data_IF_209639956209
#
_entry.id   IF_209639956209
#
_cell.length_a   1.000
_cell.length_b   1.000
_cell.length_c   1.000
_cell.angle_alpha   90.00
_cell.angle_beta   90.00
_cell.angle_gamma   90.00
#
_symmetry.space_group_name_H-M   'P 1'
#
loop_
_entity.id
_entity.type
_entity.pdbx_description
1 polymer ?
#
# COMPACT_ATOMS: atom_id res chain seq x y z
N UNK A 1 -4.69 -17.95 -2.94
CA UNK A 1 -3.60 -18.18 -2.38
C UNK A 1 -3.33 -16.75 -1.30
N UNK A 2 -3.37 -17.04 0.34
CA UNK A 2 -3.56 -16.60 1.19
C UNK A 2 -2.18 -15.40 0.79
N UNK A 3 -1.59 -15.49 0.23
CA UNK A 3 0.19 -14.27 -0.14
C UNK A 3 -1.28 -13.15 -0.30
N UNK A 4 -1.88 -13.62 -1.58
CA UNK A 4 -2.64 -12.22 -2.61
C UNK A 4 -3.34 -12.05 -1.40
N UNK A 5 -4.40 -12.42 -0.44
CA UNK A 5 -5.58 -12.08 0.41
C UNK A 5 -4.84 -11.35 0.84
N UNK A 6 -3.53 -11.00 1.07
CA UNK A 6 -3.11 -10.08 2.31
C UNK A 6 -2.96 -8.90 1.44
N UNK A 7 -2.00 -8.97 0.37
CA UNK A 7 -1.94 -7.95 -0.72
C UNK A 7 -3.63 -7.24 -1.06
N UNK A 8 -4.57 -7.95 -1.36
CA UNK A 8 -6.08 -7.63 -1.17
C UNK A 8 -5.97 -6.51 0.37
N UNK A 9 -6.00 -7.47 1.23
CA UNK A 9 -6.39 -6.68 2.73
C UNK A 9 -5.49 -5.39 2.92
N UNK A 10 -3.92 -5.49 2.57
CA UNK A 10 -3.58 -4.29 2.62
C UNK A 10 -4.33 -2.94 1.90
N UNK A 11 -4.04 -3.24 0.44
CA UNK A 11 -4.55 -2.08 -0.49
C UNK A 11 -6.49 -2.19 0.25
N UNK A 12 -7.42 -2.95 0.66
CA UNK A 12 -8.68 -2.36 1.62
C UNK A 12 -8.24 -2.03 2.45
N UNK A 13 -7.19 -1.65 3.53
CA UNK A 13 -6.81 -1.12 4.58
C UNK A 13 -6.71 0.09 4.21
N UNK A 14 -5.74 0.67 2.99
CA UNK A 14 -5.75 2.02 3.10
C UNK A 14 -6.68 2.81 2.20
N UNK A 15 -7.94 1.99 1.24
CA UNK A 15 -8.90 2.63 0.71
C UNK A 15 -10.23 2.74 2.11
N UNK A 16 -10.26 2.32 2.85
CA UNK A 16 -11.69 1.95 3.89
C UNK A 16 -10.48 3.21 5.10
N UNK A 17 -9.31 3.01 5.68
CA UNK A 17 -9.18 3.91 5.89
C UNK A 17 -8.46 5.21 5.67
N UNK A 18 -8.61 5.80 4.31
CA UNK A 18 -9.00 6.75 3.61
C UNK A 18 -10.36 7.52 4.03
N UNK A 19 -11.31 6.99 3.62
CA UNK A 19 -12.66 6.88 4.13
C UNK A 19 -12.90 7.09 5.41
N UNK A 20 -12.46 6.36 6.42
CA UNK A 20 -12.43 6.61 7.61
C UNK A 20 -12.38 8.10 8.12
N UNK A 21 -11.09 8.71 7.78
CA UNK A 21 -10.47 10.33 7.71
C UNK A 21 -11.16 10.69 7.87
N UNK A 22 -12.34 10.57 6.69
CA UNK A 22 -13.07 11.87 6.39
C UNK A 22 -14.37 12.03 7.93
N UNK A 23 -14.52 11.30 8.45
CA UNK A 23 -15.12 11.28 9.86
C UNK A 23 -14.29 11.07 10.97
N UNK A 24 -13.29 10.38 11.11
CA UNK A 24 -12.91 10.61 12.51
C UNK A 24 -11.44 10.75 12.49
N UNK A 25 -10.53 10.87 13.04
CA UNK A 25 -9.08 10.98 13.40
C UNK A 25 -8.72 10.12 13.26
N UNK A 26 -7.23 10.47 13.39
CA UNK A 26 -6.25 8.77 13.35
C UNK A 26 -5.94 8.22 15.00
N UNK A 27 -6.81 7.79 15.56
CA UNK A 27 -6.71 7.20 16.43
C UNK A 27 -6.90 5.57 16.97
N UNK A 28 -7.42 5.55 18.14
CA UNK A 28 -7.34 3.85 18.47
C UNK A 28 -8.21 3.28 18.11
N UNK A 29 -9.84 3.59 17.45
CA UNK A 29 -10.38 3.05 16.48
C UNK A 29 -10.05 3.22 15.14
N UNK A 30 -9.36 4.15 14.63
CA UNK A 30 -9.04 3.56 13.03
C UNK A 30 -7.89 2.44 13.33
N UNK A 31 -6.70 2.65 14.17
CA UNK A 31 -5.92 1.62 14.09
C UNK A 31 -6.37 -0.03 14.83
N UNK A 32 -8.05 -0.35 15.73
CA UNK A 32 -8.21 -1.17 15.29
C UNK A 32 -8.90 -1.34 14.23
N UNK A 33 -9.50 -0.93 13.93
CA UNK A 33 -10.14 -0.71 12.54
C UNK A 33 -9.31 -1.01 11.01
N UNK A 34 -8.31 -0.73 10.82
CA UNK A 34 -7.01 -1.38 10.34
C UNK A 34 -6.78 -2.40 10.42
N UNK A 35 -6.68 -2.52 11.54
CA UNK A 35 -5.93 -4.22 12.29
C UNK A 35 -7.12 -5.08 12.04
N UNK A 36 -7.94 -4.95 12.10
CA UNK A 36 -8.94 -5.90 11.50
C UNK A 36 -9.12 -5.86 10.02
N UNK A 37 -9.15 -5.04 9.62
CA UNK A 37 -9.22 -5.05 8.30
C UNK A 37 -8.35 -5.87 7.45
N UNK A 38 -7.00 -5.79 8.08
CA UNK A 38 -5.37 -6.62 7.54
C UNK A 38 -5.67 -8.00 7.85
N UNK A 39 -6.34 -8.56 8.91
CA UNK A 39 -6.22 -9.70 9.20
C UNK A 39 -7.51 -10.38 9.13
N UNK A 40 -8.46 -10.09 8.27
CA UNK A 40 -9.42 -10.57 7.72
C UNK A 40 -9.14 -12.05 7.26
N UNK A 41 -10.00 -12.57 6.85
CA UNK A 41 -9.88 -13.80 5.69
C UNK A 41 -8.64 -14.68 5.73
N UNK A 42 -8.52 -15.05 7.26
CA UNK A 42 -7.60 -16.04 7.40
C UNK A 42 -6.25 -15.96 6.86
N UNK A 43 -6.30 -15.32 6.85
CA UNK A 43 -4.49 -14.49 6.54
C UNK A 43 -3.57 -14.73 7.39
N UNK A 44 -2.13 -14.35 7.43
CA UNK A 44 -1.35 -14.54 8.73
C UNK A 44 -1.82 -14.00 9.92
N UNK A 45 -2.00 -13.82 10.68
CA UNK A 45 -2.89 -13.22 12.38
C UNK A 45 -3.87 -13.38 12.61
N UNK A 46 -4.78 -13.93 11.57
CA UNK A 46 -6.03 -14.21 11.70
C UNK A 46 -6.35 -14.23 13.13
N UNK A 47 -5.92 -15.54 13.76
CA UNK A 47 -6.47 -16.00 15.30
C UNK A 47 -5.57 -15.24 16.29
N UNK A 48 -4.82 -14.19 16.08
CA UNK A 48 -4.04 -13.29 16.95
C UNK A 48 -5.21 -11.85 17.36
N UNK A 49 -6.05 -11.99 17.92
CA UNK A 49 -7.27 -10.99 18.35
C UNK A 49 -6.97 -9.88 17.04
N UNK A 50 -7.54 -9.68 15.95
CA UNK A 50 -7.98 -8.88 15.16
C UNK A 50 -8.31 -7.42 15.61
N UNK A 51 -8.28 -6.41 15.09
CA UNK A 51 -8.79 -5.08 15.88
C UNK A 51 -8.46 -5.12 17.45
N UNK A 52 -7.51 -5.80 17.91
CA UNK A 52 -7.59 -5.77 19.67
C UNK A 52 -5.95 -5.85 20.10
N UNK A 53 -5.65 -4.50 21.06
CA UNK A 53 -4.58 -4.33 21.58
C UNK A 53 -3.86 -5.68 22.34
N UNK A 54 -3.03 -6.31 22.09
CA UNK A 54 -2.26 -7.16 23.32
C UNK A 54 -2.24 -7.27 24.87
N UNK A 55 -2.90 -8.31 25.46
CA UNK A 55 -3.23 -8.46 26.32
C UNK A 55 -2.00 -9.34 27.18
N UNK A 56 -0.98 -9.51 26.06
CA UNK A 56 -0.03 -10.69 26.65
C UNK A 56 1.46 -9.89 25.91
N UNK A 57 2.57 -10.14 26.67
CA UNK A 57 3.70 -9.32 26.21
C UNK A 57 4.52 -10.25 24.56
N UNK A 58 4.94 -8.84 24.10
CA UNK A 58 5.16 -9.22 22.64
C UNK A 58 7.05 -9.21 22.89
N UNK A 59 7.81 -9.81 21.71
CA UNK A 59 9.28 -9.74 21.45
C UNK A 59 9.10 -9.44 20.11
N UNK A 60 10.45 -9.20 19.55
CA UNK A 60 10.71 -8.60 18.17
C UNK A 60 12.42 -9.20 18.17
N UNK A 61 12.48 -10.33 16.74
CA UNK A 61 13.62 -10.65 16.81
C UNK A 61 13.77 -11.80 15.97
N UNK A 62 14.92 -12.00 15.38
CA UNK A 62 14.68 -13.41 14.01
C UNK A 62 14.55 -14.34 14.73
N UNK A 63 14.00 -15.10 13.33
CA UNK A 63 12.77 -16.30 13.83
C UNK A 63 13.90 -17.44 14.96
N UNK A 64 12.70 -18.01 15.75
CA UNK A 64 13.39 -18.94 16.91
C UNK A 64 13.46 -18.35 17.76
N UNK A 65 14.06 -17.00 17.90
CA UNK A 65 14.47 -16.10 19.19
C UNK A 65 13.58 -16.65 20.53
N UNK A 66 13.79 -16.13 21.71
CA UNK A 66 12.82 -16.34 22.86
C UNK A 66 12.52 -14.80 23.44
N UNK A 67 12.14 -14.19 24.46
CA UNK A 67 11.99 -12.89 25.08
C UNK A 67 13.73 -12.79 25.38
N UNK A 68 14.34 -14.12 25.71
CA UNK A 68 15.66 -13.45 26.47
C UNK A 68 16.95 -12.94 25.31
N UNK A 69 16.23 -13.86 23.92
CA UNK A 69 17.19 -13.52 22.63
C UNK A 69 17.09 -12.69 21.86
N UNK A 70 15.83 -12.00 21.98
CA UNK A 70 14.84 -10.90 21.39
C UNK A 70 15.78 -9.55 21.52
N UNK A 71 15.78 -9.18 19.80
CA UNK A 71 16.24 -7.62 19.78
C UNK A 71 15.92 -6.21 20.23
N UNK A 72 14.48 -6.86 20.63
CA UNK A 72 13.72 -5.81 21.35
C UNK A 72 11.92 -6.53 22.16
N UNK A 73 12.49 -6.33 23.20
CA UNK A 73 10.89 -6.26 24.28
C UNK A 73 10.00 -4.95 24.02
N UNK A 74 9.03 -5.17 23.12
CA UNK A 74 8.23 -3.59 23.51
C UNK A 74 7.17 -3.66 24.62
N UNK A 75 6.98 -2.48 25.52
CA UNK A 75 6.60 -2.45 26.70
C UNK A 75 5.84 -3.48 26.95
N UNK A 76 5.43 -3.29 28.46
CA UNK A 76 4.11 -3.96 29.43
C UNK A 76 2.51 -3.45 28.85
N UNK A 77 1.84 -5.10 28.41
CA UNK A 77 0.66 -4.87 27.51
C UNK A 77 -0.18 -4.08 28.24
N UNK A 78 0.16 -4.07 29.88
CA UNK A 78 -1.15 -2.30 30.38
C UNK A 78 -0.76 -1.14 30.39
N UNK A 79 0.47 -1.27 29.69
CA UNK A 79 1.32 0.36 29.15
C UNK A 79 0.25 0.80 27.82
N UNK A 80 0.08 -0.35 27.01
CA UNK A 80 -0.10 -0.21 25.80
C UNK A 80 -1.21 1.16 25.25
N UNK A 81 -2.73 0.71 25.92
CA UNK A 81 -3.69 1.72 25.97
C UNK A 81 -2.74 3.35 26.27
N UNK A 82 -2.49 3.08 27.15
CA UNK A 82 -1.71 4.99 27.70
C UNK A 82 -1.21 5.03 26.41
N UNK A 83 0.21 4.83 25.79
CA UNK A 83 1.32 4.58 25.29
C UNK A 83 0.17 5.06 23.52
N UNK A 84 -0.55 4.60 23.23
CA UNK A 84 -1.54 4.41 21.85
C UNK A 84 -2.17 6.11 21.89
N UNK A 85 -2.66 6.55 23.29
CA UNK A 85 -3.37 7.64 23.56
C UNK A 85 -2.57 8.86 23.52
N UNK A 86 -1.03 8.58 23.97
CA UNK A 86 -0.47 9.38 23.88
C UNK A 86 0.59 9.79 22.17
N UNK A 87 0.50 8.86 21.57
CA UNK A 87 0.82 8.56 20.55
C UNK A 87 -0.42 9.56 19.28
N UNK A 88 -1.76 8.82 19.75
CA UNK A 88 -2.85 9.58 18.96
C UNK A 88 -2.85 11.01 19.77
N UNK A 89 -2.66 11.69 20.86
CA UNK A 89 -2.46 13.28 21.02
C UNK A 89 -1.11 13.69 20.19
N UNK A 90 -0.44 13.11 19.92
CA UNK A 90 0.60 13.71 19.17
C UNK A 90 0.44 13.89 17.34
N UNK A 91 -0.06 12.58 17.47
CA UNK A 91 -0.47 12.72 15.76
C UNK A 91 -1.91 13.84 15.00
N UNK A 92 -2.26 13.73 16.41
CA UNK A 92 -3.79 14.94 16.02
C UNK A 92 -3.40 16.21 16.77
N UNK A 93 -3.12 16.68 17.43
CA UNK A 93 -2.80 17.83 18.34
C UNK A 93 -1.01 18.27 18.79
N UNK A 94 -0.39 18.28 17.94
CA UNK A 94 1.56 18.43 17.87
C UNK A 94 1.46 19.56 18.53
N UNK A 95 1.79 19.72 19.20
CA UNK A 95 2.68 20.76 20.56
C UNK A 95 4.25 21.24 19.54
N UNK A 96 4.51 20.71 18.79
CA UNK A 96 6.00 21.19 17.63
C UNK A 96 5.19 21.94 16.60
N UNK A 97 6.26 22.64 16.35
CA UNK A 97 6.76 23.10 14.64
C UNK A 97 7.37 22.07 13.63
N UNK A 98 7.18 20.88 13.79
CA UNK A 98 8.00 20.30 12.66
C UNK A 98 7.36 19.71 11.50
N UNK A 99 8.30 19.63 10.40
CA UNK A 99 7.28 19.40 9.14
C UNK A 99 6.70 18.05 8.98
N UNK A 100 5.59 17.58 8.31
CA UNK A 100 4.94 16.39 8.94
C UNK A 100 6.17 15.02 8.46
N UNK A 101 6.47 15.29 7.48
CA UNK A 101 7.94 14.21 6.83
C UNK A 101 8.61 14.05 7.92
N UNK A 102 9.14 14.94 9.46
CA UNK A 102 9.98 14.62 10.39
C UNK A 102 8.52 14.21 11.56
N UNK A 103 7.37 13.86 11.42
CA UNK A 103 6.51 13.86 12.42
C UNK A 103 6.25 12.45 12.02
N UNK A 104 5.93 12.27 10.82
CA UNK A 104 5.87 10.87 10.47
C UNK A 104 6.85 9.92 10.41
N UNK A 105 7.82 10.25 10.56
CA UNK A 105 8.93 9.56 10.85
C UNK A 105 9.18 9.04 12.35
N UNK A 106 8.80 9.87 13.42
CA UNK A 106 8.86 10.04 14.54
C UNK A 106 7.00 8.95 14.80
N UNK A 107 6.44 9.09 14.56
CA UNK A 107 5.50 8.44 14.89
C UNK A 107 5.38 6.80 14.36
N UNK A 108 5.63 7.28 12.95
CA UNK A 108 6.42 5.32 12.50
C UNK A 108 7.30 4.71 13.65
N UNK A 109 8.64 5.72 14.50
CA UNK A 109 9.00 4.98 15.36
C UNK A 109 8.30 5.03 16.43
N UNK A 110 7.41 5.33 16.60
CA UNK A 110 6.72 5.43 18.36
C UNK A 110 6.04 4.38 18.15
N UNK A 111 5.36 3.76 16.61
CA UNK A 111 4.52 2.76 17.14
C UNK A 111 4.40 1.82 17.30
N UNK A 112 6.00 1.77 15.86
CA UNK A 112 7.33 0.60 16.43
C UNK A 112 7.17 0.11 17.51
N UNK A 113 7.44 1.02 18.31
CA UNK A 113 7.89 0.81 19.60
C UNK A 113 6.87 0.58 20.57
N UNK A 114 5.85 1.07 20.73
CA UNK A 114 4.42 0.43 21.48
C UNK A 114 4.53 -0.84 20.91
N UNK A 115 4.78 -1.20 19.90
CA UNK A 115 4.52 -2.61 19.15
C UNK A 115 2.31 -3.57 19.48
N UNK A 116 1.54 -2.48 20.08
CA UNK A 116 0.31 -2.64 20.41
C UNK A 116 -0.69 -3.57 19.74
N UNK A 117 -0.18 -4.44 19.07
CA UNK A 117 -0.76 -5.70 18.24
C UNK A 117 0.10 -7.14 18.17
N UNK A 118 -0.25 -8.18 18.32
CA UNK A 118 0.18 -9.67 18.34
C UNK A 118 1.20 -9.72 17.00
N UNK A 119 0.71 -9.40 15.95
CA UNK A 119 1.08 -9.43 14.66
C UNK A 119 0.14 -8.47 13.91
N UNK A 120 1.28 -8.15 12.79
CA UNK A 120 0.70 -6.91 11.85
C UNK A 120 1.16 -5.05 12.26
N UNK A 121 2.17 -4.75 13.26
CA UNK A 121 2.36 -4.06 13.86
C UNK A 121 3.34 -3.55 12.32
N UNK A 122 4.14 -4.15 11.87
CA UNK A 122 4.66 -4.16 10.48
C UNK A 122 4.09 -3.21 9.49
N UNK A 123 2.88 -4.22 9.50
CA UNK A 123 2.19 -3.37 8.08
C UNK A 123 1.38 -1.96 8.26
N UNK A 124 0.48 -2.14 9.86
CA UNK A 124 0.32 -1.14 10.20
C UNK A 124 1.05 0.03 10.20
N UNK A 125 2.01 0.17 10.56
CA UNK A 125 2.89 0.77 11.16
C UNK A 125 3.29 2.16 9.32
N UNK A 126 3.49 0.62 8.16
CA UNK A 126 3.46 1.27 7.04
C UNK A 126 2.18 1.75 6.21
N UNK A 127 1.47 1.71 6.67
CA UNK A 127 0.02 1.88 6.33
C UNK A 127 -0.66 3.13 7.01
N UNK A 128 0.21 3.31 8.19
CA UNK A 128 -0.20 4.71 8.60
C UNK A 128 0.63 5.69 8.09
N UNK A 129 2.22 5.16 7.31
CA UNK A 129 2.29 6.43 6.83
C UNK A 129 1.91 7.37 5.64
N UNK A 130 1.58 6.69 4.72
CA UNK A 130 0.09 7.30 3.38
C UNK A 130 -0.74 7.77 4.35
N UNK A 131 -1.57 7.52 5.02
CA UNK A 131 -2.96 8.32 6.00
C UNK A 131 -2.05 8.88 6.44
N UNK A 132 -1.19 9.41 7.24
CA UNK A 132 -0.96 10.37 8.17
C UNK A 132 -0.54 11.68 6.83
N UNK A 133 0.21 11.63 6.22
CA UNK A 133 0.55 12.06 5.40
C UNK A 133 -0.72 12.91 4.09
N UNK A 134 -1.27 11.98 3.79
CA UNK A 134 -2.26 12.34 3.22
C UNK A 134 -3.71 13.42 4.29
N UNK A 135 -3.96 12.85 5.24
CA UNK A 135 -4.75 13.57 6.36
C UNK A 135 -4.16 15.01 6.53
N UNK A 136 -3.02 15.11 6.24
CA UNK A 136 -1.82 16.33 6.54
C UNK A 136 -1.49 17.30 5.57
N UNK A 137 -2.44 16.84 4.25
CA UNK A 137 -2.32 17.56 3.15
C UNK A 137 -1.13 17.69 2.29
N UNK A 138 -0.17 16.68 2.54
CA UNK A 138 1.33 16.66 2.12
C UNK A 138 1.23 15.76 0.89
N UNK A 139 -0.11 14.78 0.84
CA UNK A 139 0.01 14.07 -0.24
C UNK A 139 -1.74 13.94 -0.75
N UNK A 140 -2.05 14.18 -2.02
CA UNK A 140 -3.29 13.90 -2.85
C UNK A 140 -4.31 12.59 -2.37
N UNK A 141 -3.68 11.81 -2.01
CA UNK A 141 -3.72 10.32 -2.36
C UNK A 141 -2.55 9.42 -1.10
N UNK A 142 -3.18 8.63 -0.61
CA UNK A 142 -2.37 7.05 0.46
C UNK A 142 -1.87 6.53 -0.53
N UNK A 143 -0.82 6.51 -1.27
CA UNK A 143 -0.35 5.80 -2.63
C UNK A 143 1.11 6.22 -2.49
N UNK A 144 1.63 6.84 -1.47
CA UNK A 144 3.53 6.46 -1.29
C UNK A 144 3.64 5.81 0.12
N UNK A 145 4.06 4.41 -0.59
CA UNK A 145 4.35 2.88 -0.08
C UNK A 145 5.84 2.66 -0.08
N UNK A 146 6.75 3.16 1.21
CA UNK A 146 7.96 3.72 1.17
C UNK A 146 8.90 2.22 1.57
N UNK A 147 8.02 0.85 1.57
CA UNK A 147 7.86 -0.73 2.38
C UNK A 147 9.56 -0.65 1.37
N UNK A 148 9.42 -0.56 0.06
CA UNK A 148 10.26 -1.09 -0.91
C UNK A 148 11.94 -0.26 -0.63
N UNK A 149 11.64 0.61 0.04
CA UNK A 149 12.97 1.48 0.34
C UNK A 149 13.75 1.54 2.12
N UNK A 150 12.15 1.23 2.39
CA UNK A 150 12.67 1.00 3.74
C UNK A 150 13.30 -0.33 3.78
N UNK A 151 13.39 -1.37 3.08
CA UNK A 151 13.27 -2.74 3.34
C UNK A 151 14.66 -3.61 2.64
N UNK A 152 14.73 -2.44 1.33
CA UNK A 152 16.29 -2.57 0.89
C UNK A 152 17.50 -3.04 1.52
N UNK A 153 17.46 -2.27 2.71
CA UNK A 153 18.54 -2.72 4.11
C UNK A 153 17.81 -2.14 5.47
N UNK A 154 16.84 -3.57 5.57
CA UNK A 154 16.86 -4.57 6.40
C UNK A 154 17.21 -4.35 8.13
N UNK A 155 18.88 -4.45 8.21
CA UNK A 155 19.96 -4.58 9.02
C UNK A 155 19.37 -2.90 9.43
N UNK A 156 20.07 -1.51 8.83
CA UNK A 156 20.07 -0.53 8.89
C UNK A 156 18.38 0.02 9.56
N UNK A 157 17.51 -0.64 8.72
CA UNK A 157 16.08 0.36 9.16
C UNK A 157 15.88 0.15 10.96
N UNK A 158 16.15 -1.62 10.90
CA UNK A 158 16.12 -2.00 12.48
C UNK A 158 16.81 -1.65 13.23
N UNK A 159 18.19 -1.72 13.01
CA UNK A 159 19.66 -0.94 14.20
C UNK A 159 18.99 0.46 14.24
N UNK A 160 18.74 1.09 13.19
CA UNK A 160 18.63 3.13 13.44
C UNK A 160 17.16 3.09 14.50
N UNK A 161 16.23 2.30 14.26
CA UNK A 161 14.84 1.99 15.31
C UNK A 161 15.40 1.85 16.09
N UNK A 162 16.40 0.81 16.64
CA UNK A 162 16.55 0.35 17.61
C UNK A 162 17.45 1.56 18.65
N UNK A 163 18.72 2.51 17.97
CA UNK A 163 19.10 3.05 18.13
C UNK A 163 18.19 4.85 18.83
N UNK A 164 17.11 4.97 18.34
CA UNK A 164 16.07 5.46 19.06
C UNK A 164 15.51 5.21 20.41
N UNK A 165 15.80 3.86 20.75
CA UNK A 165 15.28 3.41 21.35
C UNK A 165 16.40 3.65 22.94
N UNK A 166 17.57 2.92 22.60
CA UNK A 166 19.12 2.60 23.11
C UNK A 166 20.08 3.75 23.32
N UNK A 167 19.88 4.87 22.27
CA UNK A 167 21.22 6.05 22.17
C UNK A 167 20.48 7.16 21.94
N UNK A 168 19.20 7.22 21.61
CA UNK A 168 18.44 8.37 21.50
C UNK A 168 18.89 9.23 20.09
N UNK A 169 19.20 8.35 19.30
CA UNK A 169 20.24 8.95 18.39
C UNK A 169 18.74 9.41 17.40
N UNK A 170 17.77 10.02 17.02
CA UNK A 170 16.70 10.76 16.09
C UNK A 170 17.60 10.95 14.86
N UNK A 171 18.15 12.08 15.19
CA UNK A 171 18.50 12.58 13.92
C UNK A 171 18.78 11.16 12.97
N UNK A 172 19.82 10.29 13.08
CA UNK A 172 19.96 9.59 12.15
C UNK A 172 18.87 8.67 11.61
N UNK A 173 17.86 8.55 12.64
CA UNK A 173 16.63 7.64 12.08
C UNK A 173 15.84 8.57 11.16
N UNK A 174 15.85 9.82 11.58
CA UNK A 174 14.82 10.97 10.41
C UNK A 174 15.41 10.64 9.16
N UNK A 175 16.69 10.88 9.38
CA UNK A 175 17.97 11.20 8.02
C UNK A 175 17.38 9.78 7.12
N UNK A 176 17.63 8.84 7.72
CA UNK A 176 17.59 7.93 6.92
C UNK A 176 15.94 7.84 6.69
N UNK A 177 14.89 8.11 7.26
CA UNK A 177 13.63 7.76 6.59
C UNK A 177 13.06 8.77 5.86
N UNK A 178 13.48 10.38 6.02
CA UNK A 178 13.31 11.34 4.54
C UNK A 178 14.14 10.35 3.55
N UNK A 179 15.32 10.21 3.65
CA UNK A 179 16.10 9.69 2.67
C UNK A 179 14.94 8.93 1.71
N UNK A 180 14.63 7.08 2.46
CA UNK A 180 13.58 6.32 1.78
C UNK A 180 12.37 7.09 1.25
N UNK A 181 11.79 8.08 1.62
CA UNK A 181 10.52 8.81 1.45
C UNK A 181 11.18 9.64 0.09
N UNK A 182 11.89 10.17 -0.23
CA UNK A 182 12.78 10.54 -1.33
C UNK A 182 13.31 9.80 -2.56
N UNK A 183 13.75 8.64 -2.05
CA UNK A 183 13.95 7.36 -3.21
C UNK A 183 12.98 7.10 -3.43
N UNK A 184 11.78 6.45 -2.84
CA UNK A 184 10.74 5.80 -2.96
C UNK A 184 9.63 7.19 -3.88
N UNK A 185 9.24 8.29 -3.53
CA UNK A 185 8.77 9.37 -4.41
C UNK A 185 9.65 9.27 -6.22
N UNK A 186 11.15 9.59 -5.98
CA UNK A 186 11.66 9.56 -7.38
C UNK A 186 11.32 8.04 -8.03
N UNK A 187 10.76 7.10 -7.82
CA UNK A 187 11.14 5.87 -8.04
C UNK A 187 9.50 5.58 -8.49
N UNK A 188 8.70 6.26 -8.04
CA UNK A 188 6.81 6.30 -7.85
C UNK A 188 6.95 7.45 -9.82
N UNK A 189 7.76 8.91 -9.15
CA UNK A 189 7.54 9.82 -10.88
C UNK A 189 8.18 8.91 -11.59
N UNK A 190 8.81 8.40 -11.92
CA UNK A 190 9.51 7.64 -12.92
C UNK A 190 8.30 6.68 -13.28
N UNK A 191 8.21 5.81 -12.52
CA UNK A 191 7.08 4.95 -13.06
C UNK A 191 5.54 5.36 -13.89
N UNK A 192 5.53 6.08 -12.93
CA UNK A 192 3.82 7.37 -13.45
C UNK A 192 4.53 7.59 -14.92
N UNK A 193 6.05 8.08 -15.19
CA UNK A 193 6.35 9.16 -16.89
C UNK A 193 6.59 8.15 -17.37
N UNK A 194 6.84 6.54 -16.75
CA UNK A 194 6.65 5.72 -18.22
C UNK A 194 5.93 4.92 -18.65
N UNK A 195 4.75 4.95 -17.74
CA UNK A 195 2.93 4.39 -18.02
C UNK A 195 2.18 5.26 -18.46
N UNK A 196 2.95 6.58 -18.13
CA UNK A 196 2.07 7.60 -19.36
C UNK A 196 2.47 7.22 -20.56
N UNK A 197 3.67 7.73 -20.48
CA UNK A 197 4.52 7.44 -22.02
C UNK A 197 3.95 6.19 -22.92
N UNK A 198 3.82 4.92 -21.85
CA UNK A 198 3.12 3.64 -22.32
C UNK A 198 1.79 4.11 -23.05
N UNK A 199 0.89 4.61 -22.20
CA UNK A 199 -0.32 4.67 -22.31
C UNK A 199 -0.10 5.61 -23.77
N UNK A 200 0.34 6.67 -24.18
CA UNK A 200 0.43 7.97 -24.94
C UNK A 200 1.00 6.94 -26.49
N UNK A 201 1.72 6.29 -25.94
CA UNK A 201 2.07 5.51 -27.33
C UNK A 201 1.44 4.44 -28.17
N UNK A 202 0.71 3.72 -27.06
CA UNK A 202 0.06 2.66 -27.46
C UNK A 202 -1.35 2.64 -27.84
N UNK A 203 -2.14 3.99 -27.39
CA UNK A 203 -3.55 4.91 -27.74
C UNK A 203 -3.07 5.58 -28.95
N UNK A 204 -1.99 5.93 -29.87
CA UNK A 204 -1.51 6.23 -30.81
C UNK A 204 -1.97 5.06 -32.38
N UNK A 205 -1.28 3.64 -31.63
CA UNK A 205 -1.36 2.94 -32.24
C UNK A 205 -2.45 1.94 -32.39
N UNK A 206 -3.26 2.04 -31.06
CA UNK A 206 -4.89 1.77 -31.40
C UNK A 206 -5.97 2.80 -32.15
N UNK A 207 -5.59 4.10 -32.38
CA UNK A 207 -6.25 4.66 -33.30
C UNK A 207 -5.73 4.72 -34.38
N UNK A 208 -4.68 4.19 -35.06
CA UNK A 208 -4.53 3.53 -36.29
C UNK A 208 -5.46 2.36 -36.82
N UNK A 209 -5.97 1.79 -35.82
CA UNK A 209 -6.07 0.14 -36.10
C UNK A 209 -7.96 0.44 -35.99
N UNK A 210 -8.70 1.31 -35.11
CA UNK A 210 -9.77 1.45 -35.05
C UNK A 210 -10.10 2.59 -35.07
N UNK A 211 -11.50 2.94 -35.15
CA UNK A 211 -12.34 4.00 -35.03
C UNK A 211 -12.15 5.03 -34.23
N UNK A 212 -11.57 6.34 -34.05
CA UNK A 212 -10.68 7.42 -33.69
C UNK A 212 -12.13 7.33 -32.56
N UNK A 213 -13.18 7.05 -32.94
CA UNK A 213 -14.37 7.23 -31.66
C UNK A 213 -14.78 6.55 -30.89
N UNK A 214 -14.21 5.36 -31.10
CA UNK A 214 -14.00 4.27 -30.39
C UNK A 214 -12.85 4.02 -29.48
N UNK A 215 -11.49 5.07 -30.08
CA UNK A 215 -10.37 4.05 -29.62
C UNK A 215 -9.67 4.62 -28.15
N UNK A 216 -10.04 5.67 -27.83
CA UNK A 216 -9.84 6.25 -26.86
C UNK A 216 -10.16 5.81 -25.48
N UNK A 217 -11.98 5.41 -25.56
CA UNK A 217 -12.84 4.55 -24.55
C UNK A 217 -12.02 3.21 -23.93
N UNK A 218 -12.35 2.65 -25.13
CA UNK A 218 -11.58 1.07 -25.05
C UNK A 218 -10.24 1.01 -24.37
N UNK A 219 -9.49 1.95 -24.93
CA UNK A 219 -8.27 2.11 -24.70
C UNK A 219 -8.47 2.58 -23.29
N UNK A 220 -8.81 2.95 -23.10
CA UNK A 220 -8.91 3.95 -21.00
C UNK A 220 -9.20 1.94 -20.59
N UNK A 221 -10.37 1.76 -20.67
CA UNK A 221 -10.57 0.71 -20.46
C UNK A 221 -9.60 -0.26 -20.07
N UNK A 222 -8.86 -1.13 -21.20
CA UNK A 222 -7.80 -1.81 -21.50
C UNK A 222 -6.85 -1.49 -20.28
N UNK A 223 -6.42 0.09 -19.97
CA UNK A 223 -5.41 0.28 -19.44
C UNK A 223 -5.77 0.44 -17.84
N UNK A 224 -7.23 0.64 -17.62
CA UNK A 224 -7.71 0.74 -16.43
C UNK A 224 -7.80 -0.75 -15.58
N UNK A 225 -7.90 -2.09 -16.61
CA UNK A 225 -8.02 -3.20 -16.34
C UNK A 225 -7.55 -3.87 -17.18
N UNK A 226 -6.28 -4.35 -17.02
CA UNK A 226 -5.39 -4.81 -17.98
C UNK A 226 -5.54 -6.46 -18.54
N UNK A 227 -6.05 -7.07 -17.29
CA UNK A 227 -6.33 -8.19 -17.35
C UNK A 227 -8.42 -8.08 -17.58
N UNK A 228 -9.03 -8.87 -18.06
CA UNK A 228 -10.11 -8.31 -18.64
C UNK A 228 -10.97 -9.37 -19.74
N UNK A 229 -12.27 -9.41 -19.55
CA UNK A 229 -13.07 -10.32 -20.26
C UNK A 229 -13.96 -9.15 -21.64
N UNK A 230 -14.40 -9.25 -22.77
CA UNK A 230 -15.20 -8.84 -23.13
C UNK A 230 -16.16 -8.06 -22.37
N UNK A 231 -16.89 -8.43 -22.01
CA UNK A 231 -18.34 -8.06 -20.99
C UNK A 231 -17.80 -7.01 -19.88
N UNK A 232 -16.36 -6.95 -19.43
CA UNK A 232 -15.96 -5.99 -18.62
C UNK A 232 -15.87 -4.25 -19.68
N UNK A 233 -15.48 -4.69 -20.93
CA UNK A 233 -15.14 -3.41 -21.55
C UNK A 233 -16.38 -3.09 -22.14
N UNK A 234 -17.13 -4.17 -22.40
CA UNK A 234 -18.69 -3.53 -22.82
C UNK A 234 -19.81 -2.73 -22.25
N UNK A 235 -18.96 -3.30 -20.62
CA UNK A 235 -19.90 -2.48 -19.71
C UNK A 235 -18.73 -0.78 -19.42
N UNK A 236 -17.59 -1.28 -19.29
CA UNK A 236 -17.20 -0.15 -19.15
C UNK A 236 -17.03 1.19 -20.64
N UNK A 237 -17.39 1.11 -21.63
CA UNK A 237 -17.59 1.72 -23.15
C UNK A 237 -18.70 2.08 -23.00
N UNK A 238 -20.20 1.04 -22.81
CA UNK A 238 -21.55 0.84 -23.12
C UNK A 238 -21.41 0.69 -24.48
N UNK A 239 -20.62 0.07 -25.11
CA UNK A 239 -21.02 -1.01 -26.19
C UNK A 239 -21.20 -1.99 -26.19
N UNK A 240 -21.79 -2.41 -27.28
CA UNK A 240 -22.80 -3.91 -27.61
C UNK A 240 -21.20 -4.69 -27.40
N UNK A 241 -21.15 -6.33 -26.89
CA UNK A 241 -20.26 -7.49 -26.48
C UNK A 241 -19.94 -7.82 -28.19
N UNK A 242 -20.57 -7.75 -29.33
CA UNK A 242 -20.33 -7.98 -30.89
C UNK A 242 -19.08 -6.84 -31.00
N UNK A 243 -19.90 -5.92 -30.52
CA UNK A 243 -18.79 -4.73 -31.55
C UNK A 243 -16.98 -4.81 -30.53
N UNK A 244 -17.54 -4.60 -29.13
CA UNK A 244 -16.27 -5.41 -28.75
C UNK A 244 -14.98 -6.58 -29.01
N UNK A 245 -15.74 -7.25 -29.26
CA UNK A 245 -14.97 -8.91 -29.22
C UNK A 245 -14.42 -8.69 -31.03
N UNK A 246 -15.00 -7.61 -32.04
CA UNK A 246 -14.70 -7.26 -33.24
C UNK A 246 -13.55 -6.79 -33.09
N UNK A 247 -13.62 -5.03 -32.28
CA UNK A 247 -12.53 -4.14 -31.81
C UNK A 247 -11.17 -5.29 -31.14
N UNK A 248 -11.86 -6.13 -30.14
CA UNK A 248 -10.42 -6.91 -29.39
C UNK A 248 -9.47 -7.41 -30.65
N UNK A 249 -10.05 -8.44 -31.12
CA UNK A 249 -10.02 -9.34 -32.42
C UNK A 249 -8.72 -8.41 -33.13
N UNK A 250 -9.31 -7.27 -33.48
CA UNK A 250 -8.18 -6.39 -34.33
C UNK A 250 -7.17 -5.95 -33.52
N UNK A 251 -7.22 -5.48 -32.44
CA UNK A 251 -5.76 -5.45 -31.31
C UNK A 251 -4.99 -6.38 -30.64
N UNK A 252 -5.77 -8.00 -31.02
CA UNK A 252 -4.97 -9.02 -30.93
C UNK A 252 -4.29 -9.36 -32.04
N UNK A 253 -5.05 -9.70 -33.25
CA UNK A 253 -4.14 -9.48 -34.64
C UNK A 253 -2.68 -8.44 -34.32
N UNK A 254 -3.02 -7.39 -34.15
CA UNK A 254 -1.66 -6.43 -33.94
C UNK A 254 -0.76 -6.46 -32.78
N UNK A 255 -1.21 -7.42 -32.22
CA UNK A 255 -0.25 -7.91 -31.03
C UNK A 255 -0.44 -6.78 -30.09
N UNK A 256 -1.37 -5.84 -29.55
CA UNK A 256 -1.73 -4.73 -28.84
C UNK A 256 -1.99 -5.67 -27.55
N UNK A 257 -2.76 -6.57 -27.56
CA UNK A 257 -3.60 -7.42 -26.68
C UNK A 257 -3.33 -9.06 -26.66
N UNK A 258 -3.34 -9.95 -25.87
CA UNK A 258 -3.59 -10.77 -25.73
C UNK A 258 -4.41 -11.58 -25.35
N UNK A 259 -4.59 -13.29 -25.79
CA UNK A 259 -5.51 -13.71 -25.07
C UNK A 259 -5.55 -15.35 -24.69
N UNK A 260 -5.68 -15.94 -23.61
CA UNK A 260 -5.50 -17.60 -23.13
C UNK A 260 -6.07 -18.39 -24.07
N UNK A 261 -6.54 -17.96 -25.35
CA UNK A 261 -7.09 -18.61 -26.45
C UNK A 261 -8.01 -19.49 -26.23
N UNK A 262 -8.99 -19.67 -24.87
CA UNK A 262 -9.75 -20.26 -24.21
C UNK A 262 -11.48 -19.34 -24.90
N UNK A 263 -11.63 -20.33 -26.05
CA UNK A 263 -13.10 -19.74 -26.43
C UNK A 263 -14.49 -19.52 -25.74
N UNK A 264 -14.30 -20.58 -24.84
CA UNK A 264 -15.45 -20.11 -23.82
C UNK A 264 -15.38 -19.09 -22.52
N UNK A 265 -13.94 -19.09 -22.41
CA UNK A 265 -13.60 -18.25 -20.80
C UNK A 265 -12.61 -17.76 -21.81
N UNK A 266 -12.33 -16.34 -22.78
CA UNK A 266 -11.99 -15.82 -23.28
C UNK A 266 -11.61 -14.70 -22.62
N UNK A 267 -9.76 -14.71 -21.85
CA UNK A 267 -9.64 -13.42 -21.13
C UNK A 267 -8.69 -13.03 -21.92
N UNK A 268 -8.54 -11.61 -22.31
CA UNK A 268 -6.98 -10.05 -22.41
C UNK A 268 -6.55 -9.86 -21.73
N UNK A 269 -5.47 -10.18 -21.48
CA UNK A 269 -3.83 -9.66 -21.20
C UNK A 269 -3.64 -8.43 -22.08
N UNK A 270 -3.21 -7.38 -21.19
CA UNK A 270 -2.56 -6.46 -21.90
C UNK A 270 -1.01 -6.14 -21.47
N UNK A 271 0.40 -7.00 -21.93
CA UNK A 271 0.81 -7.40 -21.36
C UNK A 271 2.08 -6.22 -21.05
N UNK A 272 2.22 -5.23 -22.27
CA UNK A 272 3.11 -4.26 -21.69
C UNK A 272 2.98 -3.46 -20.69
N UNK A 273 1.68 -3.43 -20.55
CA UNK A 273 1.34 -2.55 -19.04
C UNK A 273 1.64 -3.46 -17.58
N UNK A 274 1.13 -4.81 -17.76
CA UNK A 274 1.29 -5.55 -16.94
C UNK A 274 3.09 -5.90 -16.37
N UNK A 275 3.86 -5.70 -17.30
CA UNK A 275 5.17 -6.29 -17.26
C UNK A 275 5.87 -5.21 -16.47
N UNK A 276 5.13 -3.47 -16.50
CA UNK A 276 5.77 -2.20 -16.33
C UNK A 276 4.92 -2.54 -14.54
N UNK A 277 4.32 -3.17 -14.37
CA UNK A 277 3.35 -3.83 -12.57
C UNK A 277 3.77 -4.66 -12.06
N UNK A 278 4.66 -5.32 -12.99
CA UNK A 278 5.54 -6.36 -11.88
C UNK A 278 6.51 -5.58 -11.15
#
# INVERSE_FOLDING_TARGET
NKDTQEVFNYHRAIIEGKMQLSSIPISTRLFKFLHAVLMSNEVRGSNRSPGEYRKIQNFIGPPGCTIKTANFVPPEPQLVDNYMKNLEEYINDPSDNLNPLIRAAIIHAQFETIHPFLDGNGRIGRILIPLYLYNHNVIDYPNLFISDTLEKDKHKYYGYLNDTRYKDDWNQWIKFFLNCIAEQSKKNIKFIEEVNDLYKQDLQRVKSIINAHSASSIFDSIFKMPVFKVKHIANMTKLSEPTCRRILSRLEDEKIIFSNQRPRSKTYYYYSLLDKLR
#
